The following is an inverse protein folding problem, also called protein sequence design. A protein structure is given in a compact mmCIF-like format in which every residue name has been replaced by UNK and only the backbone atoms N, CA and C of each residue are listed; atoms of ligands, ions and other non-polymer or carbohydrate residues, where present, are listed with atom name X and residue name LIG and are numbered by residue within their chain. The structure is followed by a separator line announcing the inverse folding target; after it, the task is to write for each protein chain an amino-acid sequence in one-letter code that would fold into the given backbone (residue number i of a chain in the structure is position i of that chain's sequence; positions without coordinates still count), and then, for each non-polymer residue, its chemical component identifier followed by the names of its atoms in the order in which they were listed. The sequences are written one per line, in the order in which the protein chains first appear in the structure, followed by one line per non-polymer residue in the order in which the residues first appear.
data_IF_037044608109
#
_entry.id   IF_037044608109
#
_cell.length_a   1.000
_cell.length_b   1.000
_cell.length_c   1.000
_cell.angle_alpha   90.00
_cell.angle_beta   90.00
_cell.angle_gamma   90.00
#
_symmetry.space_group_name_H-M   'P 1'
#
loop_
_entity.id
_entity.type
_entity.pdbx_description
1 polymer ?
#
# COMPACT_ATOMS: atom_id res chain seq x y z
N UNK A 1 -21.47 13.71 -7.50
CA UNK A 1 -20.99 13.77 -8.08
C UNK A 1 -19.76 13.25 -8.99
N UNK A 2 -18.28 13.89 -8.76
CA UNK A 2 -17.55 13.51 -8.41
C UNK A 2 -16.82 12.45 -7.50
N UNK A 3 -17.28 12.04 -6.28
CA UNK A 3 -17.17 10.91 -5.81
C UNK A 3 -17.97 9.87 -6.63
N UNK A 4 -18.44 9.25 -7.00
CA UNK A 4 -19.30 7.98 -7.84
C UNK A 4 -18.29 8.36 -9.07
N UNK A 5 -17.85 9.12 -9.59
CA UNK A 5 -16.96 8.74 -10.89
C UNK A 5 -15.14 8.33 -9.81
N UNK A 6 -15.20 8.90 -9.12
CA UNK A 6 -13.82 8.53 -8.06
C UNK A 6 -14.02 6.94 -8.29
N UNK A 7 -14.81 6.58 -7.72
CA UNK A 7 -15.32 5.36 -7.50
C UNK A 7 -15.58 4.44 -8.07
N UNK A 8 -16.11 4.62 -9.42
CA UNK A 8 -16.01 3.93 -10.60
C UNK A 8 -14.60 3.83 -11.19
N UNK A 9 -13.78 4.61 -11.35
CA UNK A 9 -12.48 5.18 -11.69
C UNK A 9 -11.65 3.81 -11.40
N UNK A 10 -11.64 3.85 -9.82
CA UNK A 10 -10.69 2.70 -9.04
C UNK A 10 -11.61 1.55 -8.98
N UNK A 11 -12.80 1.18 -9.02
CA UNK A 11 -13.41 -0.01 -9.21
C UNK A 11 -12.99 -0.35 -10.68
N UNK A 12 -13.40 0.35 -11.59
CA UNK A 12 -12.58 -0.20 -13.31
C UNK A 12 -11.21 -0.20 -13.26
N UNK A 13 -9.82 -0.13 -12.56
CA UNK A 13 -8.80 -0.05 -12.24
C UNK A 13 -8.89 -1.36 -11.68
N UNK A 14 -9.08 -1.80 -10.38
CA UNK A 14 -8.83 -3.47 -9.88
C UNK A 14 -9.40 -4.02 -10.85
N UNK A 15 -10.76 -4.31 -11.47
CA UNK A 15 -10.54 -4.87 -12.51
C UNK A 15 -9.76 -5.60 -14.03
N UNK A 16 -8.93 -4.27 -14.18
CA UNK A 16 -7.89 -4.30 -15.21
C UNK A 16 -6.63 -4.62 -14.71
N UNK A 17 -6.95 -4.51 -13.17
CA UNK A 17 -5.43 -4.98 -12.63
C UNK A 17 -5.36 -6.42 -12.80
N UNK A 18 -6.55 -6.99 -12.28
CA UNK A 18 -7.05 -8.40 -11.97
C UNK A 18 -6.86 -9.07 -13.26
N UNK A 19 -6.94 -8.58 -14.21
CA UNK A 19 -6.71 -9.39 -15.99
C UNK A 19 -5.23 -8.96 -16.54
N UNK A 20 -4.78 -8.36 -15.48
CA UNK A 20 -3.18 -8.22 -15.52
C UNK A 20 -2.83 -9.18 -14.84
N UNK A 21 -2.81 -9.94 -13.59
CA UNK A 21 -2.01 -10.64 -13.15
C UNK A 21 -3.05 -11.97 -13.46
N UNK A 22 -3.95 -12.49 -13.74
CA UNK A 22 -4.09 -13.20 -14.40
C UNK A 22 -3.59 -13.91 -16.02
N UNK A 23 -2.83 -12.72 -16.32
CA UNK A 23 -1.86 -13.36 -17.37
C UNK A 23 -0.55 -13.32 -16.75
N UNK A 24 0.48 -12.48 -15.57
CA UNK A 24 1.35 -12.27 -15.21
C UNK A 24 1.17 -12.07 -13.55
N UNK A 25 0.76 -13.79 -12.55
CA UNK A 25 0.63 -13.33 -11.70
C UNK A 25 1.37 -12.83 -10.74
N UNK A 26 2.36 -12.80 -11.00
CA UNK A 26 4.02 -11.65 -10.24
C UNK A 26 4.41 -10.89 -10.41
N UNK A 27 3.37 -9.90 -11.69
CA UNK A 27 3.62 -8.70 -11.88
C UNK A 27 3.70 -7.75 -11.04
N UNK A 28 4.70 -7.06 -10.05
CA UNK A 28 4.80 -6.03 -9.21
C UNK A 28 3.83 -5.21 -9.28
N UNK A 29 4.02 -4.47 -10.32
CA UNK A 29 3.37 -3.48 -10.87
C UNK A 29 1.86 -3.23 -10.31
N UNK A 30 1.30 -4.56 -11.37
CA UNK A 30 -0.16 -4.38 -11.15
C UNK A 30 -0.15 -5.52 -9.70
N UNK A 31 0.28 -5.79 -9.33
CA UNK A 31 0.34 -5.97 -7.86
C UNK A 31 0.22 -5.08 -6.60
N UNK A 32 1.26 -3.95 -7.00
CA UNK A 32 1.06 -2.97 -6.39
C UNK A 32 -0.13 -1.70 -6.73
N UNK A 33 -0.56 -1.34 -7.73
CA UNK A 33 -1.56 -0.80 -8.31
C UNK A 33 -2.48 -1.50 -7.52
N UNK A 34 -3.30 -2.77 -7.50
CA UNK A 34 -3.98 -3.17 -6.95
C UNK A 34 -4.10 -3.20 -5.72
N UNK A 35 -3.12 -3.00 -4.84
CA UNK A 35 -3.68 -2.82 -3.46
C UNK A 35 -3.92 -1.34 -3.44
N UNK A 36 -3.04 -0.62 -3.83
CA UNK A 36 -3.72 1.26 -4.02
C UNK A 36 -4.82 1.58 -4.56
N UNK A 37 -5.25 0.78 -5.39
CA UNK A 37 -6.52 0.79 -5.90
C UNK A 37 -7.88 0.56 -4.71
N UNK A 38 -7.37 -0.78 -3.90
CA UNK A 38 -8.23 -1.23 -2.82
C UNK A 38 -8.64 -0.13 -1.92
N UNK A 39 -7.19 0.30 -0.98
CA UNK A 39 -7.18 1.38 -0.35
C UNK A 39 -7.75 2.48 -0.76
N UNK A 40 -7.99 3.30 -1.97
CA UNK A 40 -8.02 4.10 -2.24
C UNK A 40 -9.51 4.15 -2.37
N UNK A 41 -10.49 2.92 -2.29
CA UNK A 41 -11.65 2.53 -2.02
C UNK A 41 -12.14 2.07 -0.81
N UNK A 42 -11.16 2.44 0.05
CA UNK A 42 -11.43 1.87 1.54
C UNK A 42 -11.77 0.35 1.84
N UNK A 43 -11.13 -0.26 0.93
CA UNK A 43 -11.00 -1.87 0.74
C UNK A 43 -9.90 -2.44 1.55
N UNK A 44 -9.17 -2.22 2.49
CA UNK A 44 -7.85 -2.41 2.90
C UNK A 44 -7.53 -3.80 3.51
N UNK A 45 -7.96 -4.20 3.53
CA UNK A 45 -8.23 -6.16 3.78
C UNK A 45 -7.43 -6.45 2.28
N UNK A 46 -8.49 -6.36 1.37
CA UNK A 46 -8.06 -6.53 0.11
C UNK A 46 -6.37 -5.75 -0.60
N UNK A 47 -6.60 -4.50 0.12
CA UNK A 47 -5.33 -3.67 -0.17
C UNK A 47 -3.98 -3.80 0.40
N UNK A 48 -4.26 -4.54 1.79
CA UNK A 48 -2.84 -5.09 2.34
C UNK A 48 -2.70 -6.37 1.85
N UNK A 49 -3.58 -7.80 1.88
CA UNK A 49 -3.26 -9.01 0.84
C UNK A 49 -2.45 -8.31 0.07
N UNK A 50 -2.96 -7.79 -0.53
CA UNK A 50 -2.49 -7.54 -2.21
C UNK A 50 -0.60 -7.14 -1.88
N UNK A 51 -1.07 -5.75 -1.45
CA UNK A 51 0.46 -4.83 -0.76
C UNK A 51 1.81 -6.43 -0.29
N UNK A 52 0.83 -7.04 0.01
CA UNK A 52 1.94 -8.43 1.29
C UNK A 52 2.22 -9.02 0.03
N UNK A 53 1.42 -9.57 -1.13
CA UNK A 53 2.09 -10.28 -2.36
C UNK A 53 3.40 -9.84 -2.77
N UNK A 54 3.28 -8.84 -3.13
CA UNK A 54 4.63 -7.57 -3.67
C UNK A 54 5.60 -7.77 -2.58
N UNK A 55 5.46 -7.42 -1.68
CA UNK A 55 6.62 -8.32 0.01
C UNK A 55 6.90 -9.57 -0.18
N UNK A 56 6.07 -10.75 -0.76
CA UNK A 56 6.66 -11.63 -0.52
C UNK A 56 7.46 -12.14 -2.06
N UNK A 57 7.43 -10.88 -2.95
CA UNK A 57 8.54 -11.64 -4.07
C UNK A 57 9.53 -10.74 -3.72
N UNK A 58 10.84 -11.22 -3.23
CA UNK A 58 11.99 -10.72 -2.48
C UNK A 58 12.95 -10.84 -4.00
N UNK A 59 13.44 -9.71 -4.36
CA UNK A 59 14.35 -9.52 -5.13
C UNK A 59 15.85 -10.78 -5.39
N UNK A 60 16.05 -11.60 -6.29
CA UNK A 60 17.31 -12.86 -5.85
C UNK A 60 18.42 -11.97 -5.85
N UNK A 61 19.21 -12.63 -5.18
CA UNK A 61 20.39 -12.18 -4.54
C UNK A 61 21.23 -12.04 -5.99
N UNK A 62 21.44 -10.13 -5.70
CA UNK A 62 21.99 -9.56 -7.14
C UNK A 62 21.63 -8.78 -7.92
N UNK A 63 19.51 -9.05 -7.83
CA UNK A 63 19.03 -8.29 -8.52
C UNK A 63 18.44 -6.75 -7.72
N UNK A 64 18.61 -5.65 -8.46
CA UNK A 64 17.91 -4.73 -7.84
C UNK A 64 16.50 -4.61 -7.62
N UNK A 65 16.22 -4.34 -6.49
CA UNK A 65 14.55 -4.27 -6.05
C UNK A 65 13.93 -3.05 -6.88
N UNK A 66 12.57 -3.62 -7.38
CA UNK A 66 11.70 -2.96 -8.56
C UNK A 66 11.34 -1.22 -7.80
N UNK A 67 11.28 -0.36 -7.84
CA UNK A 67 10.32 0.73 -7.09
C UNK A 67 9.33 0.13 -6.73
N UNK A 68 8.30 -0.90 -6.75
CA UNK A 68 7.04 -1.14 -6.20
C UNK A 68 7.63 -1.60 -5.27
N UNK A 69 8.64 -2.54 -5.17
CA UNK A 69 9.12 -3.52 -4.32
C UNK A 69 9.44 -2.43 -2.98
N UNK A 70 9.96 -1.60 -3.12
CA UNK A 70 10.45 -0.75 -2.58
C UNK A 70 9.86 0.24 -1.63
N UNK A 71 8.77 0.56 -2.16
CA UNK A 71 7.68 1.54 -1.93
C UNK A 71 6.38 0.67 -1.33
N UNK A 72 6.41 -0.23 -1.68
CA UNK A 72 4.72 -1.26 -1.03
C UNK A 72 5.32 -1.58 0.55
N UNK A 73 5.96 -1.80 1.19
CA UNK A 73 6.48 -1.52 2.90
C UNK A 73 5.81 -0.33 3.39
N UNK A 74 6.14 1.00 2.82
CA UNK A 74 5.50 2.21 2.73
C UNK A 74 4.13 2.52 2.73
N UNK A 75 3.80 1.57 1.74
CA UNK A 75 1.75 2.11 1.11
C UNK A 75 1.25 1.09 2.53
N UNK A 76 1.92 -0.08 3.07
CA UNK A 76 1.44 -1.12 3.82
C UNK A 76 0.90 -0.14 5.47
N UNK A 77 2.16 0.70 5.43
CA UNK A 77 1.54 0.63 6.89
C UNK A 77 1.55 2.29 6.79
N UNK A 78 1.11 2.44 5.90
CA UNK A 78 0.10 4.21 5.66
C UNK A 78 -1.61 3.29 4.83
N UNK A 79 -1.80 1.92 5.00
CA UNK A 79 -2.84 1.47 5.12
C UNK A 79 -3.21 0.87 6.02
N UNK A 80 -2.44 0.81 6.70
CA UNK A 80 -2.44 0.07 8.42
C UNK A 80 -2.82 1.52 9.19
N UNK A 81 -2.34 2.27 8.68
CA UNK A 81 -2.81 3.61 9.77
C UNK A 81 -4.10 4.33 9.63
N UNK A 82 -4.43 4.26 8.05
CA UNK A 82 -5.51 4.70 7.71
C UNK A 82 -6.85 3.88 8.32
N UNK A 83 -6.92 2.70 8.23
CA UNK A 83 -7.40 1.60 8.67
C UNK A 83 -7.35 1.87 10.63
N UNK A 84 -6.58 1.99 11.38
CA UNK A 84 -6.95 2.41 12.53
C UNK A 84 -7.03 3.80 13.12
N UNK A 85 -7.60 4.62 12.13
CA UNK A 85 -8.35 5.44 12.09
C UNK A 85 -9.67 6.15 11.30
N UNK A 86 -9.85 4.98 11.03
CA UNK A 86 -11.63 4.66 10.54
C UNK A 86 -12.82 5.61 11.14
N UNK A 87 -12.39 5.22 12.43
CA UNK A 87 -13.41 6.03 13.29
C UNK A 87 -12.79 7.34 14.34
N UNK A 88 -11.93 7.99 13.18
CA UNK A 88 -11.42 8.78 14.30
C UNK A 88 -11.70 10.28 13.09
N UNK A 89 -12.09 11.29 13.49
CA UNK A 89 -12.70 12.44 12.55
C UNK A 89 -11.60 12.99 12.06
N UNK A 90 -11.45 12.89 10.32
CA UNK A 90 -10.43 13.69 9.70
C UNK A 90 -9.55 15.15 10.09
N UNK A 91 -10.23 15.59 11.05
CA UNK A 91 -9.97 16.76 12.03
C UNK A 91 -8.89 16.66 12.88
N UNK A 92 -8.80 14.92 13.23
CA UNK A 92 -8.42 14.87 14.91
C UNK A 92 -7.06 13.93 14.27
N UNK A 93 -6.71 13.75 13.43
CA UNK A 93 -5.57 13.28 12.63
C UNK A 93 -4.88 13.78 11.93
N UNK A 94 -2.77 13.40 11.99
CA UNK A 94 -2.68 14.18 10.89
C UNK A 94 -1.31 13.32 10.30
N UNK A 95 -1.13 12.52 9.45
CA UNK A 95 -0.33 11.80 8.95
C UNK A 95 1.11 12.12 8.77
N UNK A 96 1.05 13.38 8.66
CA UNK A 96 2.52 14.54 8.37
C UNK A 96 3.10 14.92 10.10
N UNK A 97 1.70 14.67 10.98
CA UNK A 97 2.41 14.40 12.39
C UNK A 97 2.58 13.16 13.45
N UNK A 98 2.21 12.00 12.78
CA UNK A 98 1.72 11.21 13.40
C UNK A 98 2.83 9.99 12.58
N UNK A 99 2.91 10.13 11.43
CA UNK A 99 3.71 9.30 10.77
C UNK A 99 5.76 10.00 11.06
N UNK A 100 6.70 9.00 11.41
CA UNK A 100 7.93 9.18 11.25
C UNK A 100 8.29 10.28 10.80
N UNK A 101 9.18 11.39 10.86
CA UNK A 101 9.77 11.98 9.53
C UNK A 101 10.74 11.62 8.51
N UNK A 102 11.70 10.31 9.26
CA UNK A 102 12.57 9.61 8.51
C UNK A 102 11.53 8.49 7.53
N UNK A 103 10.48 7.90 8.03
CA UNK A 103 9.19 7.41 7.18
C UNK A 103 9.31 7.95 6.14
N UNK A 104 8.68 9.09 6.39
CA UNK A 104 7.69 10.06 4.91
C UNK A 104 9.18 10.41 3.93
N UNK A 105 10.61 11.01 4.62
CA UNK A 105 11.84 11.08 3.62
C UNK A 105 12.38 9.78 3.20
N UNK A 106 12.19 8.71 3.27
CA UNK A 106 12.20 7.49 2.94
C UNK A 106 11.31 7.44 1.89
N UNK A 107 10.90 7.22 2.28
CA UNK A 107 9.18 6.99 1.24
C UNK A 107 9.01 7.40 0.08
N UNK A 108 9.11 8.84 0.02
CA UNK A 108 9.87 10.12 -1.09
C UNK A 108 10.56 9.71 -1.99
N UNK A 109 12.07 9.48 -1.56
CA UNK A 109 12.77 9.35 -1.81
C UNK A 109 13.18 7.49 -3.02
N UNK A 110 12.43 6.97 -2.42
CA UNK A 110 12.23 4.90 -2.57
C UNK A 110 13.47 4.77 -2.17
N UNK A 111 13.91 5.13 -0.80
CA UNK A 111 14.92 4.20 -0.29
C UNK A 111 14.40 3.35 0.51
N UNK A 112 15.10 1.84 0.34
CA UNK A 112 14.88 0.27 1.12
C UNK A 112 14.44 0.83 2.59
N UNK A 113 13.36 0.27 2.73
CA UNK A 113 12.90 0.06 4.15
C UNK A 113 13.34 -0.08 5.08
N UNK A 114 14.37 1.16 5.66
CA UNK A 114 14.91 0.41 6.79
C UNK A 114 14.99 1.65 7.53
N UNK A 115 14.20 1.61 8.58
CA UNK A 115 13.88 2.05 9.88
C UNK A 115 14.35 2.26 11.19
N UNK A 116 14.73 2.65 11.45
CA UNK A 116 15.44 2.76 12.94
C UNK A 116 14.54 2.43 13.96
N UNK A 117 14.37 1.07 14.70
CA UNK A 117 13.42 1.25 15.75
C UNK A 117 11.52 1.17 15.36
N UNK A 118 11.52 0.34 14.15
CA UNK A 118 10.38 0.04 13.14
C UNK A 118 9.49 -0.30 14.46
N UNK A 119 8.39 0.19 14.54
CA UNK A 119 7.12 -0.51 15.16
C UNK A 119 6.27 -0.49 13.90
N UNK A 120 5.53 -1.46 13.53
CA UNK A 120 4.38 -1.66 12.74
C UNK A 120 3.12 -0.91 13.61
N UNK A 121 2.61 -0.31 12.09
CA UNK A 121 1.04 0.66 12.29
C UNK A 121 0.41 -0.37 13.23
N UNK A 122 -0.39 0.29 13.99
CA UNK A 122 -1.96 -0.13 14.43
C UNK A 122 -3.08 -0.27 13.48
N UNK A 123 -3.29 -1.92 13.20
CA UNK A 123 -4.29 -1.98 11.93
C UNK A 123 -3.97 -3.38 11.69
N UNK A 124 -5.04 -3.88 10.32
CA UNK A 124 -5.28 -5.11 10.24
C UNK A 124 -3.84 -5.72 10.00
N UNK A 125 -3.79 -7.38 10.53
CA UNK A 125 -2.74 -7.95 10.95
C UNK A 125 -2.77 -8.79 9.68
N UNK A 126 -1.49 -9.13 9.05
CA UNK A 126 -1.69 -10.06 7.70
C UNK A 126 -2.15 -11.81 8.28
N UNK A 127 -2.68 -12.11 9.43
CA UNK A 127 -3.10 -13.13 9.93
C UNK A 127 -4.27 -13.22 10.39
N UNK A 128 -5.62 -12.71 8.99
CA UNK A 128 -6.86 -12.94 9.29
C UNK A 128 -7.32 -14.38 7.91
#
# INVERSE_FOLDING_TARGET
QPFLLFFCVWSLCISLLQRCLQLEPYNEVCQYMKGLSHVAMGQFYEGIKAQTKVMLNDPLLGQKASSEYLKVKYLREYSRYLHSHLDIPVAEYNVDQDLPGNFKNHWAKNLPFLIEDYEEQPGLQPHI
#
